data_IF_423334327788
#
_entry.id   IF_423334327788
#
_cell.length_a   1.000
_cell.length_b   1.000
_cell.length_c   1.000
_cell.angle_alpha   90.00
_cell.angle_beta   90.00
_cell.angle_gamma   90.00
#
_symmetry.space_group_name_H-M   'P 1'
#
loop_
_entity.id
_entity.type
_entity.pdbx_description
1 polymer ?
#
# COMPACT_ATOMS: atom_id res chain seq x y z
N UNK A 1 42.01 29.32 -44.83
CA UNK A 1 41.72 28.25 -44.21
C UNK A 1 40.88 29.18 -42.99
N UNK A 2 39.78 28.85 -43.07
CA UNK A 2 38.82 29.36 -42.01
C UNK A 2 37.56 28.16 -41.33
N UNK A 3 38.29 27.36 -40.41
CA UNK A 3 37.80 26.29 -39.92
C UNK A 3 36.86 26.88 -38.65
N UNK A 4 35.76 26.73 -38.37
CA UNK A 4 35.07 27.18 -37.83
C UNK A 4 34.30 25.95 -37.04
N UNK A 5 34.88 25.92 -35.81
CA UNK A 5 34.56 25.19 -34.62
C UNK A 5 33.39 25.03 -34.35
N UNK A 6 32.43 24.32 -34.42
CA UNK A 6 30.92 24.20 -34.28
C UNK A 6 31.32 23.69 -32.60
N UNK A 7 31.06 23.94 -32.31
CA UNK A 7 30.82 23.51 -30.57
C UNK A 7 29.22 22.91 -30.11
N UNK A 8 29.15 21.52 -30.34
CA UNK A 8 28.01 20.63 -30.04
C UNK A 8 28.03 20.75 -28.53
N UNK A 9 27.01 21.40 -28.52
CA UNK A 9 26.61 21.38 -27.13
C UNK A 9 26.08 19.79 -26.32
N UNK A 10 26.25 19.18 -25.48
CA UNK A 10 25.96 17.87 -25.31
C UNK A 10 24.74 18.65 -24.22
N UNK A 11 23.90 18.40 -24.16
CA UNK A 11 23.11 18.60 -23.69
C UNK A 11 22.90 17.29 -22.64
N UNK A 12 23.52 17.29 -21.15
CA UNK A 12 23.15 16.52 -20.34
C UNK A 12 21.49 16.46 -20.18
N UNK A 13 21.21 15.67 -20.79
CA UNK A 13 19.87 15.02 -20.38
C UNK A 13 19.53 14.65 -18.55
N UNK A 14 19.65 15.51 -18.09
CA UNK A 14 19.31 15.58 -16.37
C UNK A 14 18.09 14.14 -16.14
N UNK A 15 18.68 13.17 -16.60
CA UNK A 15 18.04 11.80 -15.46
C UNK A 15 18.05 12.01 -14.00
N UNK A 16 16.51 12.92 -13.66
CA UNK A 16 16.11 12.82 -12.19
C UNK A 16 15.67 11.54 -12.03
N UNK A 17 17.18 10.97 -11.67
CA UNK A 17 17.32 9.67 -10.81
C UNK A 17 16.44 10.10 -9.50
N UNK A 18 15.01 9.52 -9.21
CA UNK A 18 14.61 9.13 -8.03
C UNK A 18 15.56 8.52 -7.84
N UNK A 19 16.00 8.85 -6.10
CA UNK A 19 16.77 8.34 -5.23
C UNK A 19 16.16 6.85 -5.17
N UNK A 20 16.72 5.33 -5.87
CA UNK A 20 16.15 4.55 -5.31
C UNK A 20 16.74 4.39 -3.89
N UNK A 21 15.90 4.10 -2.96
CA UNK A 21 16.24 4.59 -1.72
C UNK A 21 16.89 2.81 -1.12
N UNK A 22 18.08 3.05 -0.86
CA UNK A 22 19.12 2.05 -0.93
C UNK A 22 18.33 0.69 0.54
N UNK A 23 17.89 -0.10 0.20
CA UNK A 23 17.01 -1.24 1.13
C UNK A 23 18.64 -2.06 1.00
N UNK A 24 18.42 -2.55 2.28
CA UNK A 24 18.92 -3.95 3.01
C UNK A 24 18.77 -5.19 2.34
N UNK A 25 19.83 -5.85 1.80
CA UNK A 25 19.51 -7.38 1.74
C UNK A 25 18.14 -8.00 1.84
N UNK A 26 17.50 -8.01 3.10
CA UNK A 26 16.45 -8.48 4.10
C UNK A 26 15.17 -7.80 3.48
N UNK A 27 15.26 -6.22 3.07
CA UNK A 27 14.26 -5.57 3.05
C UNK A 27 14.22 -5.56 1.23
N UNK A 28 15.05 -6.09 0.49
CA UNK A 28 14.76 -6.23 -1.13
C UNK A 28 14.06 -7.79 -1.24
N UNK A 29 14.25 -8.54 -0.64
CA UNK A 29 13.83 -9.94 -0.55
C UNK A 29 12.35 -9.96 0.36
N UNK A 30 12.34 -9.29 1.12
CA UNK A 30 10.87 -9.04 1.77
C UNK A 30 9.87 -7.99 0.58
N UNK A 31 10.21 -7.33 -0.07
CA UNK A 31 9.96 -6.46 -1.16
C UNK A 31 9.21 -7.17 -2.14
N UNK A 32 10.25 -8.06 -2.67
CA UNK A 32 9.87 -9.07 -3.78
C UNK A 32 9.30 -10.13 -2.93
N UNK A 33 9.01 -11.00 -2.47
CA UNK A 33 8.13 -11.51 -1.96
C UNK A 33 6.86 -11.02 -1.66
N UNK A 34 7.07 -9.86 -1.00
CA UNK A 34 5.50 -9.04 -0.61
C UNK A 34 4.81 -9.02 -1.94
N UNK A 35 5.61 -8.37 -3.73
CA UNK A 35 4.81 -8.32 -4.49
C UNK A 35 4.53 -9.36 -5.48
N UNK A 36 5.23 -10.35 -4.86
CA UNK A 36 4.57 -11.70 -5.33
C UNK A 36 3.47 -11.79 -4.70
N UNK A 37 3.39 -12.32 -3.24
CA UNK A 37 2.10 -12.47 -2.45
C UNK A 37 1.15 -11.80 -2.75
N UNK A 38 1.12 -10.65 -2.69
CA UNK A 38 -0.32 -9.84 -3.31
C UNK A 38 -0.84 -9.36 -4.69
N UNK A 39 0.10 -10.09 -5.41
CA UNK A 39 0.12 -9.87 -6.60
C UNK A 39 -1.53 -10.70 -7.41
N UNK A 40 -2.01 -11.72 -6.85
CA UNK A 40 -3.44 -12.07 -7.21
C UNK A 40 -4.41 -11.42 -6.50
N UNK A 41 -4.61 -11.37 -5.54
CA UNK A 41 -5.22 -10.09 -4.72
C UNK A 41 -5.62 -8.98 -5.47
N UNK A 42 -4.62 -8.16 -5.48
CA UNK A 42 -4.50 -7.06 -6.36
C UNK A 42 -4.34 -7.24 -7.73
N UNK A 43 -4.82 -8.25 -8.27
CA UNK A 43 -5.36 -8.65 -9.75
C UNK A 43 -6.68 -8.32 -9.61
N UNK A 44 -7.60 -9.25 -8.88
CA UNK A 44 -9.01 -9.72 -8.12
C UNK A 44 -9.55 -8.48 -8.05
N UNK A 45 -8.90 -7.61 -7.14
CA UNK A 45 -9.53 -6.06 -6.89
C UNK A 45 -9.42 -5.31 -7.84
N UNK A 46 -8.71 -5.35 -8.66
CA UNK A 46 -8.67 -4.07 -9.67
C UNK A 46 -9.36 -4.99 -11.26
N UNK A 47 -9.79 -6.48 -10.95
CA UNK A 47 -10.94 -6.89 -11.99
C UNK A 47 -12.38 -6.98 -11.41
N UNK A 48 -12.79 -6.92 -9.86
CA UNK A 48 -13.79 -6.73 -9.12
C UNK A 48 -14.14 -4.97 -9.48
N UNK A 49 -13.41 -4.58 -9.04
CA UNK A 49 -13.59 -3.26 -8.63
C UNK A 49 -14.01 -2.12 -9.85
N UNK A 50 -12.84 -2.72 -10.98
CA UNK A 50 -12.56 -1.72 -12.39
C UNK A 50 -11.82 -1.05 -12.41
N UNK A 51 -11.15 -1.01 -10.99
CA UNK A 51 -9.56 -0.34 -11.21
C UNK A 51 -8.63 -0.23 -11.76
N UNK A 52 -7.56 0.35 -11.20
CA UNK A 52 -5.99 0.34 -11.66
C UNK A 52 -5.08 0.25 -10.14
N UNK A 53 -5.82 0.11 -9.01
CA UNK A 53 -4.74 0.30 -7.99
C UNK A 53 -3.69 -0.35 -8.00
N UNK A 54 -2.77 0.80 -7.21
CA UNK A 54 -0.94 0.50 -6.88
C UNK A 54 -1.38 0.10 -5.48
N UNK A 55 0.06 -0.49 -4.85
CA UNK A 55 -0.03 -0.99 -3.82
C UNK A 55 1.40 -0.61 -3.79
N UNK A 56 1.73 0.41 -2.37
CA UNK A 56 3.03 0.99 -2.22
C UNK A 56 3.59 0.51 -0.30
N UNK A 57 4.81 0.78 -0.16
CA UNK A 57 5.13 -0.34 1.20
C UNK A 57 6.32 0.52 1.75
N UNK A 58 6.56 0.75 2.70
CA UNK A 58 8.20 1.91 3.11
C UNK A 58 8.99 0.32 3.96
N UNK A 59 9.47 -0.25 2.86
CA UNK A 59 10.36 -1.64 3.34
C UNK A 59 11.49 -1.36 4.27
N UNK A 60 12.07 0.33 4.05
CA UNK A 60 13.23 0.51 4.88
C UNK A 60 12.89 0.60 5.92
N UNK A 61 11.60 0.69 6.48
CA UNK A 61 11.06 0.42 7.81
C UNK A 61 11.01 -0.80 8.50
N UNK A 62 11.04 -1.99 7.46
CA UNK A 62 10.78 -3.65 7.61
C UNK A 62 12.07 -3.60 8.51
N UNK A 63 11.54 -4.34 9.43
CA UNK A 63 12.23 -5.04 10.62
C UNK A 63 11.85 -6.54 10.83
N UNK A 64 12.75 -7.43 10.37
CA UNK A 64 12.12 -8.66 9.60
C UNK A 64 12.42 -9.57 11.61
N UNK A 65 12.87 -9.27 12.36
CA UNK A 65 12.36 -9.67 13.92
C UNK A 65 10.84 -9.44 14.25
N UNK A 66 10.52 -8.44 13.76
CA UNK A 66 8.96 -7.57 14.03
C UNK A 66 8.35 -8.59 13.66
N UNK A 67 8.54 -9.21 12.72
CA UNK A 67 7.45 -10.00 11.32
C UNK A 67 8.31 -11.60 11.50
N UNK A 68 8.41 -12.23 12.41
CA UNK A 68 9.32 -13.75 11.80
C UNK A 68 8.20 -14.93 12.39
N UNK A 69 7.23 -14.10 12.71
CA UNK A 69 6.02 -15.73 12.81
C UNK A 69 5.01 -14.57 12.17
N UNK A 70 4.82 -13.70 11.68
CA UNK A 70 3.96 -13.25 10.57
C UNK A 70 4.13 -12.49 9.50
N UNK A 71 2.53 -12.87 8.42
CA UNK A 71 3.36 -12.40 7.20
C UNK A 71 2.55 -10.67 7.16
N UNK A 72 3.49 -9.91 6.61
CA UNK A 72 3.32 -8.56 6.59
C UNK A 72 2.33 -8.37 4.95
N UNK A 73 2.48 -9.68 4.28
CA UNK A 73 1.85 -9.65 3.12
C UNK A 73 0.67 -9.90 3.08
N UNK A 74 0.28 -11.18 4.14
CA UNK A 74 -1.70 -11.17 4.34
C UNK A 74 -1.73 -10.20 5.07
N UNK A 75 -1.45 -9.34 5.49
CA UNK A 75 -1.72 -8.07 6.49
C UNK A 75 -2.42 -7.24 5.31
N UNK A 76 -1.14 -6.93 4.58
CA UNK A 76 -2.50 -6.05 3.26
C UNK A 76 -2.79 -6.53 2.08
N UNK A 77 -2.77 -8.43 2.05
CA UNK A 77 -3.52 -8.56 1.32
C UNK A 77 -5.17 -8.91 1.87
N UNK A 78 -5.50 -8.56 3.42
CA UNK A 78 -6.61 -8.21 4.30
C UNK A 78 -7.43 -6.83 3.71
N UNK A 79 -6.23 -5.99 3.75
CA UNK A 79 -6.90 -4.43 3.37
C UNK A 79 -7.35 -4.65 1.92
N UNK A 80 -6.58 -5.07 1.14
CA UNK A 80 -6.61 -5.56 -0.81
C UNK A 80 -8.21 -5.95 -0.87
N UNK A 81 -8.21 -7.12 0.13
CA UNK A 81 -9.69 -7.79 0.05
C UNK A 81 -10.72 -6.90 0.38
N UNK A 82 -10.33 -6.15 1.75
CA UNK A 82 -11.60 -4.96 2.32
C UNK A 82 -12.02 -4.57 0.83
N UNK A 83 -11.26 -3.60 0.14
CA UNK A 83 -11.50 -3.21 -1.07
C UNK A 83 -12.18 -3.69 -2.08
N UNK A 84 -11.51 -4.99 -1.98
CA UNK A 84 -12.45 -5.88 -3.38
C UNK A 84 -14.39 -6.52 -2.68
N UNK A 85 -14.51 -5.93 -1.43
CA UNK A 85 -15.31 -6.99 -1.28
C UNK A 85 -15.96 -5.61 -0.86
N UNK A 86 -15.80 -4.37 -0.88
CA UNK A 86 -16.91 -3.27 -0.93
C UNK A 86 -17.32 -3.01 -2.28
N UNK A 87 -16.73 -3.72 -3.75
CA UNK A 87 -17.32 -3.67 -5.04
C UNK A 87 -18.02 -4.94 -4.91
N UNK A 88 -19.10 -5.46 -4.15
CA UNK A 88 -19.83 -6.04 -4.26
C UNK A 88 -21.03 -5.65 -4.51
N UNK A 89 -20.98 -4.11 -4.03
CA UNK A 89 -22.36 -3.46 -4.11
C UNK A 89 -21.96 -2.34 -5.14
N UNK A 90 -22.91 -2.65 -5.67
CA UNK A 90 -23.06 -1.63 -7.32
C UNK A 90 -22.62 -0.11 -6.79
N UNK A 91 -23.04 0.78 -5.63
CA UNK A 91 -22.68 1.74 -5.30
C UNK A 91 -21.63 2.14 -4.99
N UNK A 92 -21.27 1.31 -4.03
CA UNK A 92 -19.76 1.10 -3.87
C UNK A 92 -18.46 1.17 -4.52
N UNK A 93 -18.96 0.07 -5.82
CA UNK A 93 -18.09 -0.19 -6.97
C UNK A 93 -17.88 0.94 -7.63
N UNK A 94 -18.56 1.79 -7.53
CA UNK A 94 -18.55 3.11 -8.54
C UNK A 94 -18.01 4.21 -7.89
N UNK A 95 -18.03 4.26 -6.63
CA UNK A 95 -17.39 5.24 -5.77
C UNK A 95 -15.86 4.63 -5.55
N UNK A 96 -15.48 3.75 -5.45
CA UNK A 96 -14.53 2.98 -4.87
C UNK A 96 -13.72 2.63 -6.99
N UNK A 97 -14.08 2.64 -7.98
CA UNK A 97 -13.11 2.75 -9.17
C UNK A 97 -13.18 4.50 -9.15
N UNK A 98 -13.95 5.36 -8.86
CA UNK A 98 -13.72 6.37 -8.73
C UNK A 98 -12.33 7.67 -8.31
N UNK A 99 -12.85 6.65 -7.10
CA UNK A 99 -12.07 8.01 -5.55
C UNK A 99 -10.69 7.06 -5.08
N UNK A 100 -10.88 5.55 -5.27
CA UNK A 100 -9.56 5.03 -4.66
C UNK A 100 -8.51 4.35 -5.62
N UNK A 101 -7.25 4.93 -5.41
CA UNK A 101 -6.12 5.06 -6.65
C UNK A 101 -5.12 4.24 -6.32
N UNK A 102 -5.02 3.91 -4.89
CA UNK A 102 -3.99 2.97 -4.32
C UNK A 102 -4.36 2.71 -2.71
N UNK A 103 -3.81 1.65 -2.44
CA UNK A 103 -3.20 1.27 -0.93
C UNK A 103 -2.01 0.88 -0.18
N UNK A 104 -1.31 1.96 0.65
CA UNK A 104 -0.38 2.16 1.46
C UNK A 104 -0.67 0.96 2.32
N UNK A 105 0.42 0.06 2.22
CA UNK A 105 0.54 -0.27 3.48
C UNK A 105 2.16 -0.48 4.11
N UNK A 106 1.85 0.30 5.22
CA UNK A 106 3.22 0.90 5.32
C UNK A 106 3.36 0.33 7.02
N UNK A 107 4.81 -0.20 7.29
CA UNK A 107 5.02 -0.77 8.76
C UNK A 107 4.88 0.63 9.86
N UNK A 108 4.52 -0.15 11.37
CA UNK A 108 5.14 0.82 12.38
C UNK A 108 3.66 1.07 12.86
N UNK A 109 2.40 0.56 12.15
CA UNK A 109 0.97 0.72 13.00
C UNK A 109 1.04 0.91 15.04
N UNK A 110 0.47 1.65 15.17
CA UNK A 110 0.01 1.70 16.87
C UNK A 110 -0.77 0.30 17.42
N UNK A 111 -0.11 0.06 17.97
CA UNK A 111 -0.44 -1.15 19.07
C UNK A 111 -1.36 -1.18 19.72
N UNK A 112 -2.77 -2.18 19.50
CA UNK A 112 -3.62 -1.72 21.16
C UNK A 112 -3.44 -1.25 22.12
N UNK A 113 -4.34 -0.31 23.29
CA UNK A 113 -3.71 -0.49 24.37
C UNK A 113 -3.92 -1.77 25.17
N UNK A 114 -2.69 -2.17 26.01
CA UNK A 114 -2.77 -3.02 27.05
C UNK A 114 -4.31 -3.78 27.50
N UNK A 115 -4.72 -2.27 28.25
CA UNK A 115 -6.10 -1.95 28.51
C UNK A 115 -7.43 -2.33 27.42
N UNK A 116 -8.18 -3.80 27.71
CA UNK A 116 -8.86 -4.22 26.25
C UNK A 116 -9.96 -2.78 26.08
N UNK A 117 -9.16 -2.10 25.41
CA UNK A 117 -10.60 -0.87 24.32
C UNK A 117 -10.25 -1.87 22.55
N UNK A 118 -10.89 -2.71 22.44
CA UNK A 118 -10.93 -4.06 21.62
C UNK A 118 -10.17 -3.90 20.12
N UNK A 119 -9.32 -5.14 20.18
CA UNK A 119 -8.47 -4.94 18.74
C UNK A 119 -8.92 -4.29 17.67
N UNK A 120 -10.69 -4.54 17.26
CA UNK A 120 -10.97 -3.61 16.22
C UNK A 120 -10.61 -2.38 16.20
N UNK A 121 -10.63 -1.23 17.24
CA UNK A 121 -10.29 -0.14 17.57
C UNK A 121 -8.99 0.16 17.21
N UNK A 122 -7.91 -0.03 17.46
CA UNK A 122 -6.41 -0.13 17.34
C UNK A 122 -6.35 -0.31 15.57
N UNK A 123 -6.95 -1.32 14.82
CA UNK A 123 -6.57 -1.69 13.32
C UNK A 123 -7.46 -0.71 12.41
N UNK A 124 -8.74 0.08 13.34
CA UNK A 124 -9.53 0.67 12.66
C UNK A 124 -8.67 2.21 12.45
N UNK A 125 -8.06 2.35 13.66
CA UNK A 125 -7.45 4.08 13.68
C UNK A 125 -5.78 3.99 12.94
N UNK A 126 -5.17 2.46 12.58
CA UNK A 126 -4.74 2.38 11.47
C UNK A 126 -4.72 2.30 9.84
N UNK A 127 -6.01 2.38 9.80
CA UNK A 127 -6.25 2.44 8.61
C UNK A 127 -7.50 3.77 8.49
N UNK A 128 -6.92 4.41 6.95
CA UNK A 128 -7.61 5.86 6.53
C UNK A 128 -7.66 5.54 5.31
N UNK A 129 -8.58 6.53 4.18
CA UNK A 129 -8.67 7.13 3.26
C UNK A 129 -8.16 8.26 2.84
N UNK A 130 -7.69 8.81 2.20
CA UNK A 130 -6.82 10.49 1.93
C UNK A 130 -6.45 10.60 0.70
N UNK A 131 -7.10 11.40 -0.13
CA UNK A 131 -6.83 11.73 -1.64
C UNK A 131 -6.68 10.94 -2.08
N UNK A 132 -7.72 9.82 -2.26
CA UNK A 132 -7.46 8.37 -2.78
C UNK A 132 -6.58 6.95 -2.38
N UNK A 133 -5.85 7.32 -1.49
CA UNK A 133 -5.34 6.66 -1.29
C UNK A 133 -5.31 5.98 0.13
N UNK A 134 -5.86 4.82 0.28
CA UNK A 134 -6.18 3.89 1.39
C UNK A 134 -5.26 3.49 2.14
N UNK A 135 -4.37 3.82 2.85
CA UNK A 135 -3.39 3.86 4.22
C UNK A 135 -3.64 3.01 5.33
N UNK A 136 -2.96 1.62 5.13
CA UNK A 136 -3.14 0.95 6.52
C UNK A 136 -1.54 0.82 7.13
N UNK A 137 -1.80 1.51 8.35
CA UNK A 137 -0.21 1.08 8.79
C UNK A 137 -0.30 -0.29 9.89
N UNK A 138 0.69 -1.21 9.17
CA UNK A 138 0.48 -2.61 9.52
C UNK A 138 0.88 -2.77 10.81
N UNK A 139 0.08 -3.40 11.94
CA UNK A 139 1.20 -4.51 13.32
C UNK A 139 0.51 -5.60 13.21
N UNK A 140 1.71 -6.33 13.55
CA UNK A 140 1.40 -8.37 14.39
C UNK A 140 0.02 -7.72 15.12
N UNK A 141 -0.30 -7.15 15.81
CA UNK A 141 -1.05 -7.32 16.54
C UNK A 141 -2.66 -7.03 16.20
N UNK A 142 -2.74 -6.47 14.62
CA UNK A 142 -4.01 -6.02 14.05
C UNK A 142 -4.79 -7.36 13.68
N UNK A 143 -5.92 -7.36 13.89
CA UNK A 143 -6.89 -8.25 13.32
C UNK A 143 -8.00 -8.17 13.08
N UNK A 144 -9.13 -8.24 11.80
CA UNK A 144 -10.49 -8.18 11.49
C UNK A 144 -9.97 -7.05 10.11
N UNK A 145 -9.13 -7.15 9.66
CA UNK A 145 -8.28 -5.57 8.93
C UNK A 145 -9.44 -6.05 7.62
N UNK A 146 -9.73 -6.72 7.38
CA UNK A 146 -10.71 -6.76 6.07
C UNK A 146 -11.96 -5.95 6.23
N UNK A 147 -12.65 -6.32 7.55
CA UNK A 147 -13.79 -5.52 8.50
C UNK A 147 -13.11 -4.07 8.73
N UNK A 148 -12.44 -3.66 9.09
CA UNK A 148 -12.05 -2.57 9.65
C UNK A 148 -12.16 -1.36 8.08
N UNK A 149 -11.38 -2.11 7.17
CA UNK A 149 -11.21 -1.74 5.80
C UNK A 149 -12.52 -1.69 5.35
N UNK A 150 -13.20 -2.15 5.45
CA UNK A 150 -15.14 -1.94 4.89
C UNK A 150 -15.37 -0.73 5.48
N UNK A 151 -15.37 -0.49 7.12
CA UNK A 151 -15.65 0.63 7.52
C UNK A 151 -15.09 1.91 7.41
N UNK A 152 -13.81 1.93 7.39
CA UNK A 152 -13.29 2.84 6.71
C UNK A 152 -14.00 3.67 5.37
N UNK A 153 -13.78 2.98 4.56
CA UNK A 153 -14.57 2.96 2.95
C UNK A 153 -15.89 3.35 2.93
N UNK A 154 -16.54 2.63 3.64
CA UNK A 154 -18.05 3.08 3.66
C UNK A 154 -18.06 4.50 4.44
N UNK A 155 -17.56 5.41 5.57
CA UNK A 155 -17.26 6.24 6.08
C UNK A 155 -16.87 7.21 5.24
N UNK A 156 -15.77 7.19 4.49
CA UNK A 156 -15.18 7.96 3.53
C UNK A 156 -16.11 7.79 2.14
N UNK A 157 -16.74 6.71 1.92
CA UNK A 157 -17.31 7.12 0.17
C UNK A 157 -18.87 7.68 0.30
N UNK A 158 -19.69 7.56 1.77
CA UNK A 158 -20.90 7.85 1.71
C UNK A 158 -20.73 9.59 1.74
#
# INVERSE_FOLDING_TARGET
MNSKIVFAAVALLSTSAFAEEDLKPAQEEAKASFEEKISEALAAANEKCGTKLTVKTDFQNFKPEAWASSSYSSYCEAAINGVTSMCERSAYKKAIAKKVTGVSCLFGGVKPPEKKDGTNDATLRNLSLDKGTLTYRMSVDHTNIEDNTKATLEKALN
#
